data_IF_037795879742
#
_entry.id   IF_037795879742
#
_cell.length_a   1.000
_cell.length_b   1.000
_cell.length_c   1.000
_cell.angle_alpha   90.00
_cell.angle_beta   90.00
_cell.angle_gamma   90.00
#
_symmetry.space_group_name_H-M   'P 1'
#
loop_
_entity.id
_entity.type
_entity.pdbx_description
1 polymer ?
#
# COMPACT_ATOMS: atom_id res chain seq x y z
N UNK A 1 -21.14 16.05 -4.81
CA UNK A 1 -20.74 17.21 -3.73
C UNK A 1 -19.91 17.16 -2.86
N UNK A 2 -20.54 16.09 -1.70
CA UNK A 2 -19.97 16.20 -0.62
C UNK A 2 -19.07 15.00 -0.58
N UNK A 3 -19.05 14.40 -0.97
CA UNK A 3 -17.94 13.07 -0.95
C UNK A 3 -16.59 13.28 -1.64
N UNK A 4 -16.68 14.01 -2.90
CA UNK A 4 -16.25 14.56 -3.59
C UNK A 4 -14.88 15.35 -2.87
N UNK A 5 -15.76 16.82 -2.20
CA UNK A 5 -14.77 17.34 -0.80
C UNK A 5 -14.10 16.55 0.47
N UNK A 6 -14.74 15.63 0.95
CA UNK A 6 -14.32 14.96 1.60
C UNK A 6 -13.02 13.52 1.44
N UNK A 7 -13.31 13.35 0.11
CA UNK A 7 -12.02 12.66 -0.16
C UNK A 7 -10.86 13.77 -0.78
N UNK A 8 -11.00 14.81 -1.49
CA UNK A 8 -9.96 15.71 -1.46
C UNK A 8 -9.50 16.55 -0.07
N UNK A 9 -10.23 16.52 0.80
CA UNK A 9 -10.09 17.11 2.40
C UNK A 9 -9.41 16.27 2.87
N UNK A 10 -9.64 14.55 2.90
CA UNK A 10 -8.58 13.45 3.59
C UNK A 10 -7.60 13.64 2.85
N UNK A 11 -7.39 13.33 1.45
CA UNK A 11 -6.24 13.49 0.83
C UNK A 11 -5.12 14.91 1.25
N UNK A 12 -5.28 15.83 1.41
CA UNK A 12 -5.23 16.84 2.33
C UNK A 12 -4.31 17.11 3.54
N UNK A 13 -5.11 16.13 4.13
CA UNK A 13 -4.73 15.99 5.60
C UNK A 13 -3.86 15.10 5.71
N UNK A 14 -3.51 13.99 4.81
CA UNK A 14 -2.81 12.90 4.51
C UNK A 14 -1.32 13.84 4.11
N UNK A 15 -1.27 14.70 3.55
CA UNK A 15 -0.10 15.56 3.11
C UNK A 15 0.15 16.49 3.87
N UNK A 16 -0.82 17.18 4.74
CA UNK A 16 -0.22 18.07 5.98
C UNK A 16 0.33 17.25 6.97
N UNK A 17 -0.69 16.01 7.95
CA UNK A 17 -0.28 15.34 9.23
C UNK A 17 0.69 14.22 9.13
N UNK A 18 0.45 13.44 7.86
CA UNK A 18 0.96 12.06 7.51
C UNK A 18 0.25 11.25 8.68
N UNK A 19 1.41 10.50 8.87
CA UNK A 19 1.22 9.56 10.46
C UNK A 19 1.59 10.21 11.85
N UNK A 20 0.79 11.25 12.62
CA UNK A 20 1.28 11.59 13.49
C UNK A 20 1.79 10.62 14.62
N UNK A 21 2.81 10.50 14.92
CA UNK A 21 3.13 9.38 16.01
C UNK A 21 2.64 9.23 17.75
N UNK A 22 2.09 10.25 17.59
CA UNK A 22 1.34 10.96 19.18
C UNK A 22 -0.10 10.49 19.12
N UNK A 23 -0.27 10.21 18.16
CA UNK A 23 -1.99 9.95 17.76
C UNK A 23 -2.09 8.66 17.86
N UNK A 24 -3.08 7.93 18.45
CA UNK A 24 -3.35 6.41 18.38
C UNK A 24 -4.19 6.32 16.85
N UNK A 25 -3.82 5.94 16.13
CA UNK A 25 -3.62 5.16 14.83
C UNK A 25 -5.01 4.05 14.52
N UNK A 26 -5.81 3.83 13.75
CA UNK A 26 -6.54 3.15 13.45
C UNK A 26 -5.84 1.51 13.59
N UNK A 27 -4.85 1.72 12.36
CA UNK A 27 -3.68 0.34 12.54
C UNK A 27 -3.27 -0.43 13.28
N UNK A 28 -3.22 0.26 14.84
CA UNK A 28 -2.57 -0.24 15.79
C UNK A 28 -4.07 -0.63 16.56
N UNK A 29 -4.84 -0.57 16.90
CA UNK A 29 -5.97 -1.33 17.00
C UNK A 29 -6.24 -2.47 16.56
N UNK A 30 -6.01 -2.52 14.79
CA UNK A 30 -6.51 -3.04 14.11
C UNK A 30 -5.18 -4.54 14.49
N UNK A 31 -4.40 -4.07 14.49
CA UNK A 31 -3.01 -5.01 14.98
C UNK A 31 -3.12 -5.56 15.99
N UNK A 32 -3.46 -4.93 17.22
CA UNK A 32 -3.72 -5.51 18.74
C UNK A 32 -4.93 -6.66 18.48
N UNK A 33 -5.75 -6.00 17.79
CA UNK A 33 -7.29 -7.32 17.55
C UNK A 33 -6.14 -8.54 16.51
N UNK A 34 -6.07 -8.32 15.53
CA UNK A 34 -5.34 -9.42 14.99
C UNK A 34 -4.16 -10.53 15.72
N UNK A 35 -3.81 -9.93 16.40
CA UNK A 35 -2.97 -10.36 16.96
C UNK A 35 -3.88 -11.35 18.73
N UNK A 36 -4.78 -10.78 19.24
CA UNK A 36 -5.70 -11.21 19.95
C UNK A 36 -6.24 -12.41 19.54
N UNK A 37 -6.45 -12.26 18.18
CA UNK A 37 -7.47 -12.99 17.79
C UNK A 37 -6.75 -14.41 16.95
N UNK A 38 -5.02 -14.13 16.34
CA UNK A 38 -5.04 -15.31 16.26
C UNK A 38 -4.59 -15.92 17.61
N UNK A 39 -4.03 -15.72 18.57
CA UNK A 39 -3.15 -16.27 19.68
C UNK A 39 -5.08 -17.11 20.32
N UNK A 40 -6.33 -16.54 20.31
CA UNK A 40 -7.33 -17.06 19.99
C UNK A 40 -8.10 -18.46 19.53
N UNK A 41 -7.60 -17.88 18.16
CA UNK A 41 -7.67 -19.46 17.12
C UNK A 41 -6.84 -20.37 17.72
N UNK A 42 -5.34 -20.10 17.33
CA UNK A 42 -4.23 -20.93 17.95
C UNK A 42 -4.78 -21.89 19.47
N UNK A 43 -5.49 -21.39 20.12
CA UNK A 43 -5.58 -22.07 21.50
C UNK A 43 -6.72 -22.81 21.27
N UNK A 44 -7.72 -22.99 20.26
CA UNK A 44 -9.19 -24.05 20.33
C UNK A 44 -8.14 -24.78 18.98
N UNK A 45 -7.58 -24.39 18.10
CA UNK A 45 -7.09 -25.27 17.00
C UNK A 45 -5.92 -24.98 17.01
N UNK A 46 -5.35 -26.73 16.67
CA UNK A 46 -4.03 -27.12 16.77
C UNK A 46 -3.36 -27.73 15.04
N UNK A 47 -4.67 -28.17 14.18
CA UNK A 47 -4.46 -29.04 13.30
C UNK A 47 -4.54 -28.08 12.07
N UNK A 48 -3.41 -28.56 10.84
CA UNK A 48 -3.73 -27.09 9.61
C UNK A 48 -5.32 -26.91 9.32
N UNK A 49 -5.47 -28.32 9.08
CA UNK A 49 -7.44 -27.97 8.29
C UNK A 49 -8.29 -26.84 9.20
N UNK A 50 -8.09 -27.66 10.53
CA UNK A 50 -8.87 -26.70 11.58
C UNK A 50 -8.58 -25.16 11.53
N UNK A 51 -7.21 -24.85 11.09
CA UNK A 51 -6.35 -23.91 11.20
C UNK A 51 -6.91 -23.02 10.01
N UNK A 52 -6.66 -23.54 8.79
CA UNK A 52 -7.12 -22.68 7.55
C UNK A 52 -9.06 -22.34 7.43
N UNK A 53 -9.59 -22.88 8.11
CA UNK A 53 -11.04 -22.80 8.41
C UNK A 53 -10.97 -21.49 9.11
N UNK A 54 -10.58 -21.93 10.39
CA UNK A 54 -10.49 -21.07 11.69
C UNK A 54 -9.75 -19.42 10.82
N UNK A 55 -9.02 -19.88 10.24
CA UNK A 55 -8.44 -18.78 9.58
C UNK A 55 -9.57 -17.57 8.64
N UNK A 56 -10.49 -17.78 8.12
CA UNK A 56 -11.67 -17.27 7.84
C UNK A 56 -12.29 -16.37 8.54
N UNK A 57 -12.26 -16.52 10.37
CA UNK A 57 -12.47 -15.72 10.96
C UNK A 57 -11.74 -14.50 11.40
N UNK A 58 -10.61 -14.75 10.72
CA UNK A 58 -9.57 -13.01 10.82
C UNK A 58 -10.14 -12.17 9.93
N UNK A 59 -10.09 -12.52 8.81
CA UNK A 59 -10.86 -11.17 8.03
C UNK A 59 -12.23 -10.66 8.00
N UNK A 60 -12.98 -12.00 8.49
CA UNK A 60 -14.46 -11.38 8.61
C UNK A 60 -14.45 -10.60 9.94
N UNK A 61 -13.90 -11.28 10.88
CA UNK A 61 -14.42 -10.38 12.26
C UNK A 61 -13.13 -9.51 12.67
N UNK A 62 -11.67 -8.87 11.93
CA UNK A 62 -11.02 -7.85 12.05
C UNK A 62 -11.55 -6.50 10.82
N UNK A 63 -11.75 -7.11 9.42
CA UNK A 63 -12.20 -6.52 8.54
C UNK A 63 -13.81 -5.96 8.59
N UNK A 64 -14.48 -6.96 9.02
CA UNK A 64 -15.78 -6.46 9.05
C UNK A 64 -16.34 -5.80 9.91
N UNK A 65 -15.30 -5.76 11.35
CA UNK A 65 -15.35 -5.29 12.45
C UNK A 65 -15.12 -3.84 12.11
N UNK A 66 -13.48 -3.46 11.59
CA UNK A 66 -13.37 -2.38 11.41
C UNK A 66 -14.81 -1.34 10.11
N UNK A 67 -15.21 -2.07 9.71
CA UNK A 67 -15.96 -1.64 9.01
C UNK A 67 -17.37 -1.43 9.73
N UNK A 68 -18.08 -2.00 10.42
CA UNK A 68 -19.25 -2.17 11.28
C UNK A 68 -18.73 -0.93 12.10
N UNK A 69 -17.42 -1.20 13.16
CA UNK A 69 -17.41 0.30 13.65
C UNK A 69 -17.19 1.32 13.45
N UNK A 70 -16.72 1.84 11.96
CA UNK A 70 -16.72 2.67 11.91
C UNK A 70 -18.20 3.49 11.47
N UNK A 71 -18.94 2.76 10.70
CA UNK A 71 -20.16 2.71 10.60
C UNK A 71 -21.51 3.00 11.20
N UNK A 72 -21.07 2.67 12.68
CA UNK A 72 -21.77 2.81 13.44
C UNK A 72 -21.39 4.47 14.40
N UNK A 73 -20.31 4.18 13.95
CA UNK A 73 -19.53 5.97 14.52
C UNK A 73 -20.13 6.89 13.57
N UNK A 74 -20.35 6.92 12.54
CA UNK A 74 -20.62 7.73 11.33
C UNK A 74 -22.13 8.26 11.79
N UNK A 75 -23.01 6.66 12.04
CA UNK A 75 -24.43 6.76 12.30
C UNK A 75 -24.69 7.55 13.53
N UNK A 76 -24.04 7.34 14.53
CA UNK A 76 -24.02 8.16 15.81
C UNK A 76 -23.54 9.60 15.36
N UNK A 77 -22.48 10.01 15.07
CA UNK A 77 -22.63 11.53 14.82
C UNK A 77 -23.30 11.83 13.75
N UNK A 78 -24.21 11.36 13.27
CA UNK A 78 -25.43 12.07 12.10
C UNK A 78 -26.49 12.63 12.24
N UNK A 79 -26.65 11.60 13.80
CA UNK A 79 -28.01 12.12 14.86
C UNK A 79 -27.53 13.47 15.33
N UNK A 80 -26.11 13.93 15.61
CA UNK A 80 -25.85 15.18 16.01
C UNK A 80 -25.59 16.05 15.15
N UNK A 81 -24.84 16.01 13.73
CA UNK A 81 -24.74 16.69 12.83
C UNK A 81 -24.36 16.38 11.67
N UNK A 82 -24.99 17.13 10.91
CA UNK A 82 -23.88 16.03 9.38
C UNK A 82 -22.58 16.73 8.85
N UNK A 83 -22.10 17.58 9.60
CA UNK A 83 -20.75 18.07 9.58
C UNK A 83 -20.00 17.58 10.52
N UNK A 84 -20.44 17.00 11.42
CA UNK A 84 -19.49 16.12 12.45
C UNK A 84 -19.13 14.82 11.49
N UNK A 85 -20.09 14.62 10.45
CA UNK A 85 -19.91 13.36 9.58
C UNK A 85 -18.83 13.48 8.93
N UNK A 86 -19.06 14.47 8.06
CA UNK A 86 -17.95 14.89 7.02
C UNK A 86 -16.10 14.93 7.42
N UNK A 87 -16.37 15.64 8.53
CA UNK A 87 -15.08 15.89 9.45
C UNK A 87 -14.53 14.56 9.49
N UNK A 88 -15.78 13.63 10.56
CA UNK A 88 -14.99 12.23 10.76
C UNK A 88 -14.96 11.40 9.80
N UNK A 89 -15.27 11.49 8.54
CA UNK A 89 -15.16 10.82 7.36
C UNK A 89 -14.05 11.12 7.09
N UNK A 90 -13.71 12.55 6.37
CA UNK A 90 -12.25 13.36 6.18
C UNK A 90 -10.91 12.56 7.22
N UNK A 91 -10.89 12.68 7.86
CA UNK A 91 -9.99 11.82 9.06
C UNK A 91 -9.76 10.64 9.07
N UNK A 92 -10.88 10.16 9.17
CA UNK A 92 -10.71 8.49 9.58
C UNK A 92 -10.38 8.29 7.55
N UNK A 93 -10.38 8.51 6.63
CA UNK A 93 -10.11 8.23 5.28
C UNK A 93 -8.70 8.83 5.06
N UNK A 94 -8.81 9.97 5.62
CA UNK A 94 -7.08 9.88 5.86
C UNK A 94 -5.93 9.46 6.76
N UNK A 95 -6.23 8.72 7.91
CA UNK A 95 -5.82 7.31 8.35
C UNK A 95 -5.53 6.19 7.75
N UNK A 96 -6.33 6.12 6.76
CA UNK A 96 -6.13 5.16 6.16
C UNK A 96 -4.97 5.10 4.63
N UNK A 97 -4.65 5.86 4.57
CA UNK A 97 -3.63 6.83 3.01
C UNK A 97 -2.17 7.01 3.53
N UNK A 98 -1.38 6.66 3.26
CA UNK A 98 -0.06 7.11 4.13
C UNK A 98 0.93 7.45 2.21
N UNK A 99 0.78 8.61 1.61
CA UNK A 99 1.13 9.32 0.96
C UNK A 99 2.38 10.20 1.23
N UNK A 100 2.01 11.05 2.10
CA UNK A 100 3.19 11.94 2.76
C UNK A 100 4.52 10.44 3.31
N UNK A 101 3.77 9.40 4.69
CA UNK A 101 4.46 8.52 4.65
C UNK A 101 5.32 8.04 4.33
N UNK A 102 4.85 7.18 3.20
CA UNK A 102 5.98 6.58 2.18
C UNK A 102 6.94 6.99 1.49
N UNK A 103 6.49 9.03 0.89
CA UNK A 103 6.82 9.44 0.27
C UNK A 103 8.60 10.04 1.39
N UNK A 104 8.14 10.28 2.36
CA UNK A 104 9.19 10.25 3.66
C UNK A 104 10.05 9.64 4.19
N UNK A 105 9.65 8.31 3.75
CA UNK A 105 10.35 7.21 4.05
C UNK A 105 11.48 6.74 3.30
N UNK A 106 10.98 7.00 1.73
CA UNK A 106 12.27 6.78 0.79
C UNK A 106 12.80 8.30 0.62
N UNK A 107 12.87 9.37 0.64
CA UNK A 107 13.38 10.25 1.06
C UNK A 107 14.59 10.58 2.15
N UNK A 108 14.05 9.74 3.39
CA UNK A 108 14.82 9.40 4.16
C UNK A 108 16.19 8.56 4.00
N UNK A 109 16.20 7.62 3.36
CA UNK A 109 17.25 6.45 2.55
C UNK A 109 18.05 7.18 1.61
N UNK A 110 17.22 8.07 0.52
CA UNK A 110 18.08 9.02 -0.63
C UNK A 110 18.67 9.90 0.74
N UNK A 111 18.56 10.59 1.17
CA UNK A 111 19.10 11.65 1.98
C UNK A 111 20.81 11.02 2.74
N UNK A 112 20.23 9.65 3.36
CA UNK A 112 21.54 9.02 3.75
C UNK A 112 22.47 8.71 2.55
N UNK A 113 21.69 8.05 0.99
CA UNK A 113 22.86 7.61 0.20
C UNK A 113 23.33 8.63 -0.02
N UNK A 114 23.03 10.17 -0.20
CA UNK A 114 23.42 11.14 -1.15
C UNK A 114 24.61 11.95 -0.27
N UNK A 115 24.44 11.81 1.37
CA UNK A 115 26.09 11.50 2.15
C UNK A 115 26.98 10.82 2.05
N UNK A 116 26.61 9.45 1.20
CA UNK A 116 27.15 8.65 1.71
C UNK A 116 27.52 7.18 2.63
N UNK A 117 26.45 7.75 3.93
CA UNK A 117 26.81 7.20 5.04
C UNK A 117 25.52 5.66 4.55
N UNK A 118 26.44 4.95 3.70
CA UNK A 118 26.03 3.35 3.44
C UNK A 118 25.20 2.59 4.93
N UNK A 119 26.02 2.56 6.08
CA UNK A 119 25.17 1.96 6.52
C UNK A 119 23.86 2.96 7.43
N UNK A 120 24.22 4.07 7.73
CA UNK A 120 22.67 4.68 7.96
C UNK A 120 21.56 4.27 6.84
N UNK A 121 21.90 4.73 5.48
CA UNK A 121 21.31 4.59 4.58
C UNK A 121 20.34 2.64 4.36
N UNK A 122 21.17 1.98 4.54
CA UNK A 122 21.01 0.32 5.50
C UNK A 122 19.83 0.19 6.02
N UNK A 123 19.97 1.03 7.12
CA UNK A 123 19.20 1.13 8.46
C UNK A 123 17.58 1.78 7.82
N UNK A 124 17.96 3.14 7.27
CA UNK A 124 16.92 3.47 6.76
C UNK A 124 15.79 2.61 6.12
N UNK A 125 16.48 1.88 5.33
CA UNK A 125 16.27 1.13 3.99
C UNK A 125 14.69 -0.49 4.69
N UNK A 126 15.98 -0.44 6.12
CA UNK A 126 15.16 -1.75 7.10
C UNK A 126 13.86 -1.20 7.99
N UNK A 127 13.45 -0.42 7.55
CA UNK A 127 12.62 0.71 8.66
C UNK A 127 11.02 0.22 7.31
N UNK A 128 11.46 0.22 6.06
CA UNK A 128 10.25 0.24 5.18
C UNK A 128 10.29 -1.05 4.00
N UNK A 129 11.26 -2.09 4.18
CA UNK A 129 11.17 -3.46 3.52
C UNK A 129 11.15 -4.49 4.58
N UNK A 130 11.17 -5.49 4.57
CA UNK A 130 10.89 -6.94 5.45
C UNK A 130 12.33 -7.94 4.98
N UNK A 131 13.13 -7.66 4.14
CA UNK A 131 14.12 -8.32 3.75
C UNK A 131 15.37 -7.49 4.64
N UNK A 132 16.44 -8.53 4.62
CA UNK A 132 17.87 -8.22 5.39
C UNK A 132 18.29 -7.19 4.35
N UNK A 133 18.85 -6.09 4.76
CA UNK A 133 19.72 -5.02 4.63
C UNK A 133 21.07 -4.97 4.85
N UNK A 134 21.69 -5.77 5.84
CA UNK A 134 22.67 -5.35 6.75
C UNK A 134 23.59 -5.23 5.26
N UNK A 135 24.34 -6.29 4.31
CA UNK A 135 24.81 -6.96 3.11
C UNK A 135 24.45 -6.23 1.83
N UNK A 136 23.57 -5.42 2.10
CA UNK A 136 23.31 -4.05 0.36
C UNK A 136 24.00 -3.11 0.36
N UNK A 137 24.51 -3.20 -1.28
CA UNK A 137 25.41 -1.85 -1.59
C UNK A 137 24.29 -0.90 -2.01
N UNK A 138 24.52 0.25 -2.33
CA UNK A 138 24.33 1.43 -2.89
C UNK A 138 22.76 0.98 -3.92
N UNK A 139 23.23 0.70 -5.32
CA UNK A 139 22.18 0.22 -6.12
C UNK A 139 21.23 -0.53 -5.76
N UNK A 140 21.58 -1.49 -4.39
CA UNK A 140 20.70 -2.65 -4.20
C UNK A 140 19.52 -2.12 -2.85
N UNK A 141 20.19 -1.00 -2.14
CA UNK A 141 19.26 -0.10 -1.58
C UNK A 141 18.30 1.10 -1.65
N UNK A 142 19.09 1.16 -3.49
CA UNK A 142 17.91 2.48 -4.35
C UNK A 142 17.14 1.29 -5.24
N UNK A 143 17.36 -0.04 -5.34
CA UNK A 143 16.56 -1.22 -5.73
C UNK A 143 15.22 -1.00 -4.91
N UNK A 144 15.79 -1.80 -3.71
CA UNK A 144 14.51 -2.32 -2.35
C UNK A 144 14.22 -0.78 -1.93
N UNK A 145 14.21 0.37 -2.27
CA UNK A 145 13.35 1.59 -1.80
C UNK A 145 12.53 1.64 -3.08
N UNK A 146 12.66 1.72 -4.75
CA UNK A 146 11.99 2.16 -5.49
C UNK A 146 11.14 0.40 -5.32
N UNK A 147 11.56 -0.14 -5.63
CA UNK A 147 10.31 -1.28 -4.98
C UNK A 147 9.75 -1.35 -4.13
N UNK A 148 9.76 -0.82 -2.72
CA UNK A 148 8.76 -0.68 -1.46
C UNK A 148 7.84 0.64 -2.34
N UNK A 149 8.35 1.65 -2.33
CA UNK A 149 7.65 2.16 -2.99
C UNK A 149 6.45 2.14 -4.18
N UNK A 150 7.07 1.94 -4.93
CA UNK A 150 6.10 1.37 -5.97
C UNK A 150 5.14 0.09 -5.82
N UNK A 151 5.54 -0.61 -5.33
CA UNK A 151 4.51 -1.89 -4.75
C UNK A 151 3.41 -0.89 -3.86
N UNK A 152 3.77 -0.34 -2.72
CA UNK A 152 3.05 0.47 -2.09
C UNK A 152 2.01 1.60 -2.66
N UNK A 153 2.23 1.93 -3.30
CA UNK A 153 1.03 3.04 -4.53
C UNK A 153 0.16 2.61 -4.32
N UNK A 154 -0.35 1.21 -4.86
CA UNK A 154 -1.60 0.30 -4.34
C UNK A 154 -1.68 0.20 -3.17
N UNK A 155 -1.28 -0.02 -2.31
CA UNK A 155 -1.93 -0.72 -0.98
C UNK A 155 -2.21 0.61 -0.27
N UNK A 156 -1.26 1.84 -0.12
CA UNK A 156 -1.21 2.74 0.70
C UNK A 156 -1.65 4.19 0.37
N UNK A 157 -2.33 3.67 -1.08
CA UNK A 157 -3.02 4.93 -1.66
C UNK A 157 -4.16 4.95 -2.54
N UNK A 158 -4.00 4.04 -3.30
CA UNK A 158 -5.04 4.20 -4.33
C UNK A 158 -6.08 2.69 -4.26
N UNK A 159 -5.66 1.92 -3.28
CA UNK A 159 -6.65 1.11 -2.93
C UNK A 159 -7.89 1.33 -2.10
N UNK A 160 -7.31 2.36 -0.89
CA UNK A 160 -7.73 3.31 0.02
C UNK A 160 -8.73 3.77 -0.40
N UNK A 161 -8.20 4.71 -1.46
CA UNK A 161 -8.94 5.59 -1.87
C UNK A 161 -10.63 4.99 -3.01
N UNK A 162 -10.07 4.05 -3.42
CA UNK A 162 -10.80 3.24 -4.26
C UNK A 162 -11.92 2.84 -3.23
N UNK A 163 -11.95 2.45 -2.49
CA UNK A 163 -13.28 1.69 -1.44
C UNK A 163 -13.34 3.22 -0.78
N UNK A 164 -12.99 4.37 -0.78
CA UNK A 164 -13.59 5.32 -0.10
C UNK A 164 -14.58 6.48 -1.02
N UNK A 165 -14.04 6.04 -2.39
CA UNK A 165 -14.88 6.71 -3.42
C UNK A 165 -16.50 5.57 -3.54
N UNK A 166 -15.97 3.99 -3.27
CA UNK A 166 -17.32 3.08 -3.30
C UNK A 166 -18.24 3.23 -2.11
N UNK A 167 -17.53 3.71 -0.38
CA UNK A 167 -18.02 3.06 1.06
C UNK A 167 -17.78 4.08 1.76
N UNK A 168 -17.42 5.15 1.32
CA UNK A 168 -16.62 5.84 2.13
C UNK A 168 -15.77 4.94 3.56
N UNK A 169 -15.82 6.11 4.13
CA UNK A 169 -14.70 5.45 5.30
C UNK A 169 -14.65 4.33 5.76
N UNK A 170 -15.82 3.63 5.84
CA UNK A 170 -16.30 2.13 6.54
C UNK A 170 -15.61 1.25 5.49
N UNK A 171 -15.51 1.73 4.26
CA UNK A 171 -14.80 0.64 3.46
C UNK A 171 -13.50 0.83 3.52
N UNK A 172 -13.48 2.18 3.47
CA UNK A 172 -11.71 2.39 3.37
C UNK A 172 -11.01 1.62 4.45
N UNK A 173 -11.93 1.87 6.00
CA UNK A 173 -11.37 1.23 6.77
C UNK A 173 -11.09 -0.06 6.64
N UNK A 174 -12.55 -0.99 6.07
CA UNK A 174 -12.58 -2.38 5.96
C UNK A 174 -11.21 -2.90 4.84
N UNK A 175 -10.66 -2.28 3.93
CA UNK A 175 -9.91 -2.24 3.28
C UNK A 175 -8.48 -2.36 3.72
N UNK A 176 -7.98 -1.58 5.44
CA UNK A 176 -7.31 -1.10 5.38
C UNK A 176 -7.01 -2.18 6.43
N UNK A 177 -7.99 -2.82 6.99
CA UNK A 177 -7.73 -3.76 8.47
C UNK A 177 -7.47 -4.95 7.22
N UNK A 178 -8.24 -5.15 5.89
CA UNK A 178 -7.40 -6.35 5.01
C UNK A 178 -6.24 -6.39 4.68
N UNK A 179 -5.37 -4.94 4.71
CA UNK A 179 -3.82 -4.84 4.10
C UNK A 179 -2.91 -4.96 5.18
N UNK A 180 -3.31 -4.74 5.94
CA UNK A 180 -2.85 -4.74 7.99
C UNK A 180 -2.74 -6.06 8.56
N UNK A 181 -3.93 -6.93 7.99
CA UNK A 181 -4.11 -8.59 7.58
C UNK A 181 -2.64 -9.29 7.08
N UNK A 182 -3.28 -8.82 5.60
CA UNK A 182 -1.98 -9.63 4.98
C UNK A 182 -0.65 -9.43 5.30
N UNK A 183 0.20 -8.06 5.94
CA UNK A 183 1.13 -7.91 6.14
C UNK A 183 1.60 -8.19 7.38
N UNK A 184 0.70 -8.84 8.12
CA UNK A 184 0.66 -9.33 9.64
C UNK A 184 1.43 -10.91 9.86
N UNK A 185 -0.52 -11.51 9.17
CA UNK A 185 -0.67 -13.05 9.00
C UNK A 185 -0.61 -13.57 7.38
N UNK A 186 0.24 -12.82 6.28
CA UNK A 186 -0.12 -13.06 5.48
C UNK A 186 1.00 -13.91 4.08
N UNK A 187 1.63 -14.28 5.11
CA UNK A 187 2.91 -14.60 5.02
C UNK A 187 3.08 -16.23 4.77
N UNK A 188 3.82 -16.92 3.98
CA UNK A 188 3.74 -18.39 3.01
C UNK A 188 4.90 -18.60 3.80
N UNK A 189 4.74 -18.97 5.38
CA UNK A 189 5.78 -19.88 6.05
C UNK A 189 5.25 -20.61 6.83
N UNK A 190 5.74 -21.62 7.58
CA UNK A 190 5.29 -22.72 7.94
C UNK A 190 4.08 -21.90 9.35
N UNK A 191 4.29 -20.84 9.76
CA UNK A 191 3.47 -20.29 10.95
C UNK A 191 2.44 -19.78 10.51
N UNK A 192 1.88 -19.19 9.48
CA UNK A 192 0.77 -18.86 8.83
C UNK A 192 0.47 -19.19 7.62
N UNK A 193 0.83 -20.31 7.23
CA UNK A 193 -0.03 -20.83 5.47
C UNK A 193 -0.91 -21.16 5.18
N UNK A 194 -1.03 -21.62 6.31
CA UNK A 194 -2.82 -22.20 6.77
C UNK A 194 -3.77 -21.05 7.59
N UNK A 195 -3.24 -20.59 8.71
CA UNK A 195 -4.10 -19.46 9.32
C UNK A 195 -4.46 -18.20 8.52
N UNK A 196 -3.31 -17.67 7.82
CA UNK A 196 -3.41 -16.62 7.15
C UNK A 196 -3.52 -16.44 5.77
N UNK A 197 -4.06 -18.05 5.32
CA UNK A 197 -4.34 -17.86 3.72
C UNK A 197 -5.43 -17.49 3.18
N UNK A 198 -6.34 -17.51 4.23
CA UNK A 198 -7.94 -16.23 3.90
C UNK A 198 -7.80 -14.86 4.17
N UNK A 199 -6.43 -14.51 5.02
CA UNK A 199 -6.06 -12.83 4.46
C UNK A 199 -5.83 -12.21 3.14
N UNK A 200 -4.48 -13.19 3.31
CA UNK A 200 -3.77 -12.90 1.71
C UNK A 200 -4.48 -13.20 0.57
N UNK A 201 -5.56 -14.01 0.14
CA UNK A 201 -6.36 -14.25 -0.37
C UNK A 201 -7.31 -13.08 -0.49
N UNK A 202 -7.90 -12.07 0.25
CA UNK A 202 -9.05 -11.34 0.45
C UNK A 202 -8.15 -10.25 0.19
N UNK A 203 -7.21 -9.93 0.15
CA UNK A 203 -5.99 -8.56 -0.10
C UNK A 203 -6.04 -8.76 -1.32
N UNK A 204 -5.03 -10.16 -1.86
CA UNK A 204 -5.30 -10.13 -3.73
C UNK A 204 -6.20 -9.92 -4.28
N UNK A 205 -7.62 -9.95 -3.75
CA UNK A 205 -8.74 -9.38 -4.17
C UNK A 205 -9.07 -8.62 -4.33
N UNK A 206 -8.73 -7.86 -3.23
CA UNK A 206 -8.87 -6.40 -2.86
C UNK A 206 -8.43 -5.36 -3.61
N UNK A 207 -7.43 -5.78 -3.72
CA UNK A 207 -5.87 -5.22 -4.42
C UNK A 207 -6.19 -5.72 -6.28
N UNK A 208 -7.01 -6.14 -6.65
CA UNK A 208 -6.84 -7.00 -7.79
C UNK A 208 -7.24 -5.76 -9.18
N UNK A 209 -8.49 -5.01 -8.92
CA UNK A 209 -8.51 -3.86 -9.76
C UNK A 209 -7.91 -2.01 -9.33
N UNK A 210 -7.85 -2.28 -8.21
CA UNK A 210 -6.58 -0.84 -8.32
C UNK A 210 -5.46 -0.88 -8.80
N UNK A 211 -4.47 -2.09 -8.67
CA UNK A 211 -3.16 -2.59 -9.40
C UNK A 211 -3.28 -2.01 -10.76
N UNK A 212 -4.66 -2.57 -11.01
CA UNK A 212 -4.64 -2.24 -12.50
C UNK A 212 -4.82 -1.25 -13.73
N UNK A 213 -5.67 -0.29 -12.05
CA UNK A 213 -5.68 1.19 -12.37
C UNK A 213 -4.20 1.92 -12.34
N UNK A 214 -3.93 1.59 -10.81
CA UNK A 214 -2.49 2.02 -10.83
C UNK A 214 -1.48 1.79 -12.22
N UNK A 215 -1.29 0.89 -12.76
CA UNK A 215 -0.21 1.05 -13.88
C UNK A 215 -0.81 1.77 -15.22
N UNK A 216 -2.13 2.08 -15.14
CA UNK A 216 -2.41 2.91 -16.39
C UNK A 216 -2.23 4.38 -15.78
N UNK A 217 -2.22 5.02 -14.66
CA UNK A 217 -2.20 5.76 -14.08
C UNK A 217 -0.70 6.18 -13.78
N UNK A 218 0.48 5.33 -13.92
CA UNK A 218 2.06 5.57 -13.69
C UNK A 218 2.36 5.71 -15.10
N UNK A 219 1.52 4.73 -16.39
CA UNK A 219 1.69 4.78 -17.66
C UNK A 219 1.43 6.55 -17.95
N UNK A 220 0.71 7.04 -17.62
CA UNK A 220 0.04 8.64 -17.91
C UNK A 220 1.18 9.86 -16.80
N UNK A 221 1.37 9.11 -15.49
CA UNK A 221 2.09 9.94 -14.94
C UNK A 221 3.88 9.67 -15.33
N UNK A 222 4.15 8.75 -16.27
CA UNK A 222 5.34 8.77 -17.01
C UNK A 222 5.35 9.27 -18.03
N UNK A 223 4.27 10.03 -18.76
CA UNK A 223 4.28 10.87 -19.94
C UNK A 223 4.26 12.26 -19.65
N UNK A 224 3.28 12.55 -18.61
CA UNK A 224 3.39 14.16 -18.07
C UNK A 224 4.78 14.26 -17.51
N UNK A 225 5.63 13.60 -16.50
CA UNK A 225 6.89 13.47 -16.29
C UNK A 225 8.21 13.58 -17.25
N UNK A 226 7.98 12.92 -18.51
CA UNK A 226 8.73 13.09 -19.54
C UNK A 226 9.63 12.24 -19.87
N UNK A 227 8.77 10.84 -19.24
CA UNK A 227 9.86 9.72 -18.66
C UNK A 227 9.40 8.51 -19.65
N UNK A 228 9.50 7.89 -20.12
CA UNK A 228 9.15 6.89 -20.92
C UNK A 228 7.49 5.89 -20.48
N UNK A 229 6.96 6.56 -21.29
CA UNK A 229 5.49 5.83 -20.93
C UNK A 229 5.04 4.46 -21.75
N UNK A 230 5.50 4.50 -22.75
CA UNK A 230 5.59 3.35 -24.03
C UNK A 230 6.48 2.36 -23.34
N UNK A 231 7.88 2.11 -22.84
CA UNK A 231 8.17 1.23 -22.22
C UNK A 231 7.44 0.86 -20.48
N UNK A 232 7.58 2.12 -20.36
CA UNK A 232 6.24 1.60 -18.68
C UNK A 232 5.38 0.17 -19.53
N UNK A 233 4.45 0.62 -20.15
CA UNK A 233 3.29 -0.03 -20.64
C UNK A 233 3.69 -1.64 -21.03
N UNK A 234 4.76 -1.67 -21.84
CA UNK A 234 5.56 -2.44 -22.05
C UNK A 234 5.82 -3.67 -21.11
N UNK A 235 6.54 -3.43 -20.48
CA UNK A 235 6.96 -3.60 -19.08
C UNK A 235 6.30 -4.15 -18.11
N UNK A 236 5.03 -3.11 -18.04
CA UNK A 236 3.37 -3.64 -17.76
C UNK A 236 3.20 -5.29 -18.09
N UNK A 237 3.03 -5.19 -19.52
CA UNK A 237 2.48 -6.08 -20.52
C UNK A 237 3.51 -7.53 -19.91
N UNK A 238 4.40 -7.57 -19.90
CA UNK A 238 5.37 -8.17 -20.14
C UNK A 238 6.34 -8.88 -18.61
N UNK A 239 5.67 -8.21 -17.76
CA UNK A 239 6.80 -8.79 -16.13
C UNK A 239 5.81 -8.73 -15.45
N UNK A 240 4.76 -7.99 -15.29
CA UNK A 240 3.60 -7.88 -14.21
C UNK A 240 3.44 -9.19 -13.54
N UNK A 241 2.81 -10.11 -14.54
CA UNK A 241 2.48 -11.27 -14.80
C UNK A 241 3.36 -12.53 -13.89
N UNK A 242 4.96 -11.87 -13.71
CA UNK A 242 5.57 -12.83 -13.04
C UNK A 242 6.17 -12.30 -11.64
N UNK A 243 5.00 -11.74 -11.01
CA UNK A 243 5.48 -11.30 -9.47
C UNK A 243 4.77 -12.20 -8.42
N UNK A 244 5.44 -12.80 -7.59
CA UNK A 244 4.37 -13.22 -6.83
C UNK A 244 3.18 -13.20 -6.60
N UNK A 245 3.09 -11.84 -6.10
CA UNK A 245 1.95 -11.41 -5.68
C UNK A 245 1.31 -10.79 -7.56
N UNK A 246 -0.51 -10.96 -7.15
CA UNK A 246 -1.17 -10.62 -8.53
C UNK A 246 -1.33 -9.44 -8.86
N UNK A 247 -0.83 -8.40 -7.82
CA UNK A 247 -0.85 -7.22 -7.77
C UNK A 247 0.63 -6.33 -7.82
N UNK A 248 1.01 -6.69 -6.84
CA UNK A 248 2.56 -5.94 -6.60
C UNK A 248 3.52 -5.56 -7.84
N UNK A 249 3.68 -6.79 -8.85
CA UNK A 249 3.93 -6.76 -9.85
C UNK A 249 3.56 -5.65 -11.26
N UNK A 250 2.74 -5.08 -10.90
CA UNK A 250 1.82 -4.05 -11.87
C UNK A 250 2.46 -2.56 -11.73
N UNK A 251 2.46 -2.29 -10.24
CA UNK A 251 3.13 -0.68 -10.04
C UNK A 251 4.73 -0.67 -10.32
N UNK A 252 5.69 -2.02 -9.86
CA UNK A 252 6.47 -2.26 -9.96
C UNK A 252 7.10 -2.49 -11.66
N UNK A 253 6.46 -3.02 -12.25
CA UNK A 253 6.91 -3.07 -13.69
C UNK A 253 6.63 -1.71 -14.68
N UNK A 254 5.68 -0.82 -14.04
CA UNK A 254 5.12 0.30 -14.39
C UNK A 254 6.84 1.41 -14.49
N UNK A 255 6.88 1.43 -13.03
CA UNK A 255 7.83 2.25 -12.35
C UNK A 255 9.12 1.91 -13.44
N UNK A 256 9.97 0.55 -13.21
CA UNK A 256 10.96 0.25 -13.55
C UNK A 256 10.98 0.60 -14.91
N UNK A 257 9.80 -0.23 -15.74
CA UNK A 257 9.50 0.61 -17.48
C UNK A 257 10.33 1.94 -17.79
N UNK A 258 9.02 2.59 -17.03
CA UNK A 258 9.36 4.14 -17.29
C UNK A 258 10.69 4.78 -16.88
N UNK A 259 11.34 4.26 -16.08
CA UNK A 259 12.67 4.84 -15.60
C UNK A 259 13.76 4.07 -15.95
N UNK A 260 13.62 3.42 -16.84
CA UNK A 260 14.23 2.50 -17.99
C UNK A 260 15.64 1.79 -16.95
N UNK A 261 15.11 1.24 -15.58
CA UNK A 261 15.80 0.41 -15.08
C UNK A 261 15.13 -1.18 -14.49
N UNK A 262 16.32 -1.93 -13.73
CA UNK A 262 15.55 -3.50 -13.49
C UNK A 262 15.31 -3.36 -12.08
N UNK A 263 14.45 -4.14 -11.55
CA UNK A 263 13.96 -4.47 -10.15
C UNK A 263 13.95 -5.63 -10.09
N UNK A 264 13.14 -6.51 -9.05
CA UNK A 264 13.48 -8.05 -8.93
C UNK A 264 15.29 -8.30 -8.81
N UNK A 265 15.07 -9.75 -8.76
CA UNK A 265 16.47 -10.47 -8.24
C UNK A 265 16.44 -11.19 -6.64
N UNK A 266 17.36 -11.27 -6.87
CA UNK A 266 17.69 -11.81 -5.21
C UNK A 266 17.73 -11.28 -4.03
N UNK A 267 16.77 -11.42 -3.05
CA UNK A 267 16.51 -10.94 -1.34
C UNK A 267 16.61 -11.63 -1.30
N UNK A 268 17.21 -11.60 0.48
CA UNK A 268 17.30 -12.26 1.47
C UNK A 268 16.69 -11.87 2.80
N UNK A 269 15.51 -12.93 3.42
CA UNK A 269 14.46 -12.73 4.42
C UNK A 269 15.22 -13.67 5.33
N UNK A 270 15.72 -13.35 6.72
CA UNK A 270 15.78 -13.80 7.83
C UNK A 270 17.46 -14.66 7.77
N UNK A 271 18.13 -14.42 6.84
CA UNK A 271 19.19 -15.44 5.95
C UNK A 271 19.08 -16.43 4.72
N UNK A 272 17.59 -16.19 4.62
CA UNK A 272 17.26 -17.59 3.67
C UNK A 272 17.12 -16.37 2.23
N UNK A 273 17.97 -17.00 1.09
CA UNK A 273 18.00 -15.82 -0.34
C UNK A 273 16.82 -16.59 -0.81
N UNK A 274 15.96 -15.77 -1.62
CA UNK A 274 14.97 -15.70 -2.05
C UNK A 274 14.96 -14.99 -3.98
N UNK A 275 14.61 -15.60 -4.56
CA UNK A 275 14.84 -14.91 -5.65
C UNK A 275 13.54 -14.15 -6.50
N UNK A 276 13.59 -12.75 -6.48
CA UNK A 276 12.27 -12.56 -7.60
C UNK A 276 12.28 -12.17 -8.61
N UNK A 277 11.28 -12.92 -9.44
CA UNK A 277 11.55 -12.54 -11.08
C UNK A 277 12.01 -10.97 -11.39
N UNK A 278 12.67 -10.02 -12.41
CA UNK A 278 13.03 -9.07 -13.32
C UNK A 278 12.10 -8.77 -13.75
N UNK A 279 11.81 -7.40 -13.52
CA UNK A 279 10.87 -6.62 -14.03
C UNK A 279 11.53 -5.21 -14.30
N UNK A 280 11.77 -5.27 -15.45
CA UNK A 280 12.53 -3.99 -16.47
C UNK A 280 13.74 -4.33 -16.79
N UNK A 281 13.73 -3.43 -17.97
CA UNK A 281 15.23 -3.42 -18.64
C UNK A 281 16.10 -2.78 -18.20
N UNK A 282 17.28 -3.17 -17.75
CA UNK A 282 18.46 -2.15 -17.49
C UNK A 282 19.27 -1.42 -18.52
N UNK A 283 18.66 -0.42 -18.69
CA UNK A 283 18.96 0.40 -19.97
C UNK A 283 19.79 1.67 -19.30
N UNK A 284 19.45 1.43 -18.51
CA UNK A 284 20.73 2.16 -17.52
C UNK A 284 20.96 2.00 -16.17
N UNK A 285 22.38 2.23 -15.46
CA UNK A 285 21.96 1.78 -13.84
C UNK A 285 21.01 2.54 -13.21
N UNK A 286 20.77 1.79 -12.13
CA UNK A 286 19.91 2.57 -11.04
C UNK A 286 21.16 3.57 -9.99
N UNK A 287 20.78 4.68 -9.95
CA UNK A 287 20.80 5.97 -8.69
C UNK A 287 19.86 6.41 -8.05
N UNK A 288 20.36 7.16 -6.88
CA UNK A 288 19.50 7.75 -5.68
C UNK A 288 18.54 8.57 -6.26
N UNK A 289 18.72 8.83 -7.34
CA UNK A 289 17.75 9.90 -7.94
C UNK A 289 16.37 9.12 -8.63
N UNK A 290 16.01 8.34 -8.37
CA UNK A 290 15.53 6.89 -9.00
C UNK A 290 14.28 6.61 -7.96
N UNK A 291 14.71 7.12 -6.60
CA UNK A 291 13.58 7.23 -5.36
C UNK A 291 13.17 8.43 -5.23
N UNK A 292 13.86 9.60 -6.11
CA UNK A 292 12.81 10.81 -6.06
C UNK A 292 12.21 10.74 -7.26
N UNK A 293 12.19 10.70 -8.17
CA UNK A 293 11.66 10.39 -9.51
C UNK A 293 10.22 9.41 -9.40
N UNK A 294 10.81 8.13 -8.76
CA UNK A 294 9.25 7.05 -8.06
C UNK A 294 8.41 7.66 -6.85
N UNK A 295 8.89 8.59 -6.38
CA UNK A 295 8.08 9.49 -5.38
C UNK A 295 7.05 10.46 -5.71
N UNK A 296 8.16 11.49 -6.99
CA UNK A 296 7.00 11.95 -7.94
C UNK A 296 6.47 11.35 -8.59
N UNK A 297 6.23 9.87 -9.44
CA UNK A 297 5.28 9.10 -10.01
C UNK A 297 4.32 9.07 -8.85
N UNK A 298 4.63 8.48 -7.58
CA UNK A 298 3.32 8.36 -6.78
C UNK A 298 2.63 9.27 -6.31
N UNK A 299 3.30 11.02 -6.29
CA UNK A 299 2.58 11.61 -5.58
C UNK A 299 1.98 12.36 -6.88
N UNK A 300 2.39 12.08 -8.15
CA UNK A 300 1.46 12.90 -9.42
C UNK A 300 0.23 11.51 -9.49
N UNK A 301 0.89 10.28 -9.54
CA UNK A 301 -0.86 9.29 -9.83
C UNK A 301 -1.45 9.18 -8.57
N UNK A 302 -1.01 9.56 -7.29
CA UNK A 302 -1.89 10.12 -6.17
C UNK A 302 -3.43 11.16 -6.75
N UNK A 303 -2.43 11.99 -6.72
CA UNK A 303 -3.06 13.74 -7.21
C UNK A 303 -4.02 13.48 -8.16
N UNK A 304 -3.66 12.55 -9.48
CA UNK A 304 -4.62 12.28 -10.60
C UNK A 304 -5.95 11.91 -9.97
N UNK A 305 -5.67 10.06 -9.19
CA UNK A 305 -6.62 9.47 -8.82
C UNK A 305 -7.32 9.93 -7.90
N UNK A 306 -7.21 11.09 -7.03
CA UNK A 306 -7.90 11.63 -6.02
C UNK A 306 -8.61 12.69 -6.37
N UNK A 307 -8.50 13.42 -8.06
CA UNK A 307 -9.19 14.39 -9.08
C UNK A 307 -9.94 13.38 -9.64
N UNK A 308 -9.49 12.28 -10.09
CA UNK A 308 -10.76 11.26 -10.94
C UNK A 308 -11.94 10.74 -9.91
N UNK A 309 -11.37 10.31 -8.76
CA UNK A 309 -12.91 9.97 -7.90
C UNK A 309 -13.59 11.43 -7.16
N UNK A 310 -13.05 12.42 -7.22
CA UNK A 310 -13.87 13.68 -6.90
C UNK A 310 -14.65 14.29 -8.16
N UNK A 311 -14.00 14.10 -9.39
CA UNK A 311 -15.33 14.00 -10.47
C UNK A 311 -16.01 12.98 -11.05
N UNK A 312 -15.81 11.76 -10.05
CA UNK A 312 -16.51 10.48 -10.22
C UNK A 312 -17.84 11.06 -9.22
N UNK A 313 -17.38 11.30 -8.32
CA UNK A 313 -17.95 11.27 -7.17
C UNK A 313 -19.26 12.47 -7.23
N UNK A 314 -18.40 13.70 -8.18
CA UNK A 314 -19.42 14.40 -8.22
C UNK A 314 -20.33 13.91 -9.42
N UNK A 315 -19.99 13.44 -10.60
CA UNK A 315 -21.19 13.15 -11.78
C UNK A 315 -22.03 11.90 -10.96
N UNK A 316 -21.29 11.68 -10.11
CA UNK A 316 -23.23 10.45 -9.53
C UNK A 316 -23.69 11.14 -8.59
N UNK A 317 -23.49 11.92 -7.72
CA UNK A 317 -24.10 12.60 -6.74
C UNK A 317 -25.03 13.84 -7.46
N UNK A 318 -24.67 14.39 -8.70
CA UNK A 318 -24.95 15.58 -9.28
C UNK A 318 -26.10 15.74 -10.15
N UNK A 319 -26.23 14.08 -10.51
CA UNK A 319 -26.74 13.60 -11.65
C UNK A 319 -28.65 13.63 -10.90
#
# INVERSE_FOLDING_TARGET
MTIALVLLAAYVIDRIVGDPRNLPHPVIGMGKAITALERAIRRLWSRPQSLRRAGVLLPLCVAGGAWALTAILLWLLSSISPWLVWIAEAWLISTTIASKGLKDAGIAVYVELQKGDIPAARKALGMIVGRDTISLDAPEIVRGTVETVAENIVDAIISPLFYALIGGAPLAMAYRAVNTLDSMVGYKNDKYRDLGWASARLDDVANFIPARITALLLALCAGMLRLDWLRCLQMVKRDAHLHPSPNSGYPESAVAGALGIRLGGENVYHGVASFRAYMGDPVRTMEPDDIIQTSRMMMLCSSIFVGLCAVVAWIWIGG
#
